data_IF_590701708826
#
_entry.id   IF_590701708826
#
_cell.length_a   1.000
_cell.length_b   1.000
_cell.length_c   1.000
_cell.angle_alpha   90.00
_cell.angle_beta   90.00
_cell.angle_gamma   90.00
#
_symmetry.space_group_name_H-M   'P 1'
#
loop_
_entity.id
_entity.type
_entity.pdbx_description
1 polymer ?
#
# COMPACT_ATOMS: atom_id res chain seq x y z
N UNK A 1 2.47 -7.31 9.34
CA UNK A 1 2.86 -8.70 9.18
C UNK A 1 4.24 -9.24 8.68
N UNK A 2 5.06 -8.31 7.69
CA UNK A 2 6.01 -8.60 7.03
C UNK A 2 6.79 -9.36 7.40
N UNK A 3 7.55 -9.19 9.04
CA UNK A 3 8.29 -9.68 9.43
C UNK A 3 8.17 -11.34 9.70
N UNK A 4 7.26 -11.61 10.40
CA UNK A 4 6.21 -12.90 10.53
C UNK A 4 6.44 -13.77 9.00
N UNK A 5 5.70 -13.30 8.27
CA UNK A 5 5.71 -13.56 6.30
C UNK A 5 7.13 -14.16 6.18
N UNK A 6 8.57 -13.15 5.93
CA UNK A 6 10.12 -13.26 5.98
C UNK A 6 10.48 -14.40 6.30
N UNK A 7 10.46 -14.28 8.06
CA UNK A 7 11.10 -15.42 8.55
C UNK A 7 10.22 -16.89 8.99
N UNK A 8 9.00 -16.77 8.71
CA UNK A 8 8.29 -17.97 8.93
C UNK A 8 8.07 -18.63 7.82
N UNK A 9 7.75 -17.84 6.46
CA UNK A 9 7.01 -18.88 5.31
C UNK A 9 8.45 -18.74 4.50
N UNK A 10 8.82 -17.56 4.05
CA UNK A 10 9.71 -17.46 3.50
C UNK A 10 11.33 -17.95 3.64
N UNK A 11 11.54 -18.04 4.86
CA UNK A 11 12.52 -18.80 5.31
C UNK A 11 14.11 -18.15 5.81
N UNK A 12 14.16 -16.61 5.59
CA UNK A 12 14.88 -15.62 6.09
C UNK A 12 15.43 -15.58 7.32
N UNK A 13 16.77 -15.80 7.32
CA UNK A 13 17.15 -15.56 8.79
C UNK A 13 16.83 -14.32 9.33
N UNK A 14 16.39 -14.70 10.66
CA UNK A 14 15.65 -13.14 11.16
C UNK A 14 17.01 -11.57 11.28
N UNK A 15 18.50 -12.20 11.07
CA UNK A 15 19.66 -11.22 11.29
C UNK A 15 19.25 -10.45 9.85
N UNK A 16 18.73 -10.77 8.94
CA UNK A 16 18.44 -9.92 7.52
C UNK A 16 17.46 -9.01 7.62
N UNK A 17 16.33 -9.18 8.62
CA UNK A 17 14.86 -8.65 8.70
C UNK A 17 15.45 -7.18 8.63
N UNK A 18 16.29 -6.65 9.53
CA UNK A 18 16.77 -5.20 9.79
C UNK A 18 16.65 -4.93 8.33
N UNK A 19 18.13 -5.12 7.76
CA UNK A 19 18.72 -4.70 6.26
C UNK A 19 17.20 -4.68 5.44
N UNK A 20 16.58 -5.43 5.53
CA UNK A 20 15.12 -5.65 4.51
C UNK A 20 14.03 -4.31 4.89
N UNK A 21 14.25 -4.00 5.81
CA UNK A 21 13.50 -3.34 6.50
C UNK A 21 13.79 -1.74 5.94
N UNK A 22 15.04 -2.07 5.76
CA UNK A 22 16.05 -0.66 5.57
C UNK A 22 15.46 -0.69 4.15
N UNK A 23 16.00 -1.21 3.44
CA UNK A 23 15.36 -1.56 1.99
C UNK A 23 14.38 -1.14 1.48
N UNK A 24 13.26 -1.40 2.10
CA UNK A 24 11.66 -1.18 2.05
C UNK A 24 11.00 0.23 2.40
N UNK A 25 12.20 0.39 3.39
CA UNK A 25 11.79 1.91 3.74
C UNK A 25 12.35 3.07 2.64
N UNK A 26 13.73 2.61 1.76
CA UNK A 26 14.63 3.13 1.25
C UNK A 26 13.20 3.04 -0.72
N UNK A 27 12.61 1.82 -0.93
CA UNK A 27 11.15 1.98 -1.69
C UNK A 27 10.13 2.88 -1.40
N UNK A 28 10.07 3.06 -0.05
CA UNK A 28 8.85 4.02 0.42
C UNK A 28 9.05 5.74 0.33
N UNK A 29 10.38 5.80 0.46
CA UNK A 29 10.99 7.37 0.02
C UNK A 29 10.49 7.45 -1.56
N UNK A 30 11.15 6.64 -2.74
CA UNK A 30 11.06 6.81 -3.80
C UNK A 30 9.96 6.09 -4.19
N UNK A 31 8.85 5.57 -3.68
CA UNK A 31 7.40 5.87 -4.02
C UNK A 31 7.06 7.05 -3.62
N UNK A 32 7.14 7.81 -2.46
CA UNK A 32 6.30 9.17 -2.49
C UNK A 32 7.17 9.64 -3.47
N UNK A 33 8.46 10.19 -3.81
CA UNK A 33 8.93 11.21 -4.87
C UNK A 33 8.62 10.84 -6.15
N UNK A 34 8.28 9.71 -6.58
CA UNK A 34 7.35 9.03 -7.47
C UNK A 34 6.22 9.22 -7.69
N UNK A 35 5.01 9.41 -6.72
CA UNK A 35 3.95 9.68 -6.50
C UNK A 35 3.58 11.02 -6.88
N UNK A 36 4.36 11.93 -5.82
CA UNK A 36 4.38 13.24 -5.89
C UNK A 36 4.57 13.93 -7.64
N UNK A 37 6.02 13.82 -8.15
CA UNK A 37 6.12 13.71 -9.32
C UNK A 37 5.00 13.51 -10.50
N UNK A 38 4.38 12.60 -10.13
CA UNK A 38 3.55 11.94 -11.53
C UNK A 38 2.57 12.56 -11.47
N UNK A 39 1.89 12.86 -10.18
CA UNK A 39 0.95 13.88 -9.83
C UNK A 39 0.63 15.62 -10.12
N UNK A 40 2.23 15.85 -10.05
CA UNK A 40 2.46 17.25 -11.13
C UNK A 40 2.12 17.24 -12.67
N UNK A 41 2.19 16.06 -12.96
CA UNK A 41 2.32 15.24 -14.58
C UNK A 41 0.67 15.00 -15.19
N UNK A 42 0.57 14.12 -14.38
CA UNK A 42 -0.72 13.34 -14.72
C UNK A 42 -2.02 13.93 -13.48
N UNK A 43 -2.95 12.96 -14.24
CA UNK A 43 -4.32 13.39 -13.02
C UNK A 43 -4.03 12.77 -11.79
N UNK A 44 -4.16 13.26 -10.51
CA UNK A 44 -3.80 12.97 -9.02
C UNK A 44 -4.88 11.54 -8.92
N UNK A 45 -5.93 11.71 -9.39
CA UNK A 45 -6.97 10.35 -9.75
C UNK A 45 -6.50 9.01 -10.59
N UNK A 46 -5.76 9.19 -11.28
CA UNK A 46 -5.14 8.39 -12.22
C UNK A 46 -3.98 7.60 -11.56
N UNK A 47 -3.04 9.07 -11.27
CA UNK A 47 -2.16 8.22 -10.38
C UNK A 47 -2.56 7.29 -9.54
N UNK A 48 -3.42 7.91 -8.57
CA UNK A 48 -3.35 7.36 -7.24
C UNK A 48 -4.07 5.67 -7.53
N UNK A 49 -4.91 5.74 -8.61
CA UNK A 49 -6.04 4.34 -9.03
C UNK A 49 -4.60 3.36 -9.60
N UNK A 50 -3.64 3.86 -10.48
CA UNK A 50 -2.63 2.96 -10.87
C UNK A 50 -1.76 2.40 -9.74
N UNK A 51 -1.40 3.39 -8.92
CA UNK A 51 -0.45 2.83 -7.47
C UNK A 51 -1.33 1.45 -6.74
N UNK A 52 -2.80 1.98 -6.88
CA UNK A 52 -4.02 1.13 -6.01
C UNK A 52 -3.75 -0.63 -6.84
N UNK A 53 -3.44 -0.27 -7.87
CA UNK A 53 -3.85 -1.36 -8.86
C UNK A 53 -2.38 -2.21 -8.56
N UNK A 54 -1.10 -1.91 -8.82
CA UNK A 54 -0.10 -2.05 -8.45
C UNK A 54 0.10 -2.69 -7.35
N UNK A 55 0.03 -2.23 -6.10
CA UNK A 55 -0.28 -2.81 -4.94
C UNK A 55 -1.40 -3.61 -4.64
N UNK A 56 -2.30 -3.85 -5.64
CA UNK A 56 -3.29 -4.91 -5.37
C UNK A 56 -2.73 -5.81 -6.32
N UNK A 57 -1.96 -6.13 -7.45
CA UNK A 57 -1.01 -7.15 -7.88
C UNK A 57 -0.16 -7.54 -7.07
N UNK A 58 0.65 -6.64 -6.75
CA UNK A 58 1.87 -7.27 -5.77
C UNK A 58 1.57 -8.00 -4.37
N UNK A 59 0.20 -7.64 -3.85
CA UNK A 59 -0.75 -8.20 -2.38
C UNK A 59 -0.85 -9.64 -3.20
N UNK A 60 -1.48 -9.91 -4.32
CA UNK A 60 -1.91 -10.72 -4.64
C UNK A 60 -0.95 -12.11 -5.16
N UNK A 61 0.08 -11.51 -5.90
CA UNK A 61 1.16 -12.21 -5.93
C UNK A 61 2.27 -12.69 -4.75
N UNK A 62 1.88 -11.59 -3.88
CA UNK A 62 2.58 -11.91 -2.65
C UNK A 62 2.20 -13.22 -1.73
N UNK A 63 0.70 -13.40 -1.84
CA UNK A 63 -0.41 -14.51 -1.65
C UNK A 63 0.43 -16.21 -2.36
N UNK A 64 0.37 -15.69 -3.25
CA UNK A 64 0.66 -16.78 -4.35
C UNK A 64 2.55 -17.58 -4.18
N UNK A 65 3.08 -16.50 -3.82
CA UNK A 65 4.59 -16.48 -4.19
C UNK A 65 5.88 -16.50 -2.49
N UNK A 66 5.21 -16.26 -1.39
CA UNK A 66 5.40 -16.23 -0.48
C UNK A 66 6.54 -17.01 -0.15
N UNK A 67 6.40 -17.89 -0.79
CA UNK A 67 7.54 -19.57 -0.14
C UNK A 67 8.88 -18.99 -0.89
N UNK A 68 8.87 -17.80 -1.84
CA UNK A 68 10.20 -17.92 -2.54
C UNK A 68 11.03 -16.63 -2.04
N UNK A 69 11.74 -16.50 -1.19
CA UNK A 69 12.40 -15.27 -0.37
C UNK A 69 12.93 -14.56 -1.41
N UNK A 70 13.60 -14.51 -2.23
CA UNK A 70 13.47 -12.77 -3.43
C UNK A 70 12.77 -12.44 -3.75
N UNK A 71 11.54 -13.20 -4.17
CA UNK A 71 10.38 -12.93 -4.86
C UNK A 71 9.47 -12.14 -3.82
N UNK A 72 9.44 -12.48 -2.56
CA UNK A 72 8.84 -11.71 -1.81
C UNK A 72 9.38 -10.73 -0.88
N UNK A 73 10.60 -10.68 -1.48
CA UNK A 73 11.48 -9.64 -0.92
C UNK A 73 11.05 -8.10 -1.64
N UNK A 74 11.34 -8.58 -3.32
CA UNK A 74 10.98 -7.78 -4.36
C UNK A 74 9.41 -7.83 -4.04
N UNK A 75 8.71 -8.12 -4.28
CA UNK A 75 7.23 -7.90 -4.18
C UNK A 75 6.80 -7.07 -2.15
N UNK A 76 7.86 -7.56 -1.73
CA UNK A 76 7.14 -6.32 -0.54
C UNK A 76 8.26 -5.15 -0.52
N UNK A 77 8.97 -4.70 -1.13
CA UNK A 77 9.48 -3.21 -2.25
C UNK A 77 8.45 -2.17 -2.58
N UNK A 78 7.94 -3.50 -3.88
CA UNK A 78 7.05 -2.84 -4.53
C UNK A 78 5.54 -2.46 -4.21
N UNK A 79 5.30 -3.19 -3.00
CA UNK A 79 3.85 -2.94 -2.43
C UNK A 79 4.20 -1.51 -1.20
N UNK A 80 5.64 -1.69 -0.19
CA UNK A 80 5.30 -1.07 0.43
C UNK A 80 5.89 0.85 -0.15
N UNK A 81 6.39 0.63 -1.16
CA UNK A 81 6.82 1.95 -2.84
C UNK A 81 5.62 2.41 -2.79
N UNK A 82 4.40 1.44 -3.10
CA UNK A 82 3.02 1.61 -4.00
C UNK A 82 2.12 2.46 -2.70
N UNK A 83 2.27 1.94 -1.60
CA UNK A 83 1.53 2.73 -0.39
C UNK A 83 2.42 4.03 -0.01
N UNK A 84 2.95 4.71 -0.22
CA UNK A 84 4.30 5.89 -0.04
C UNK A 84 3.60 6.45 -1.49
N UNK A 85 3.60 6.27 -2.66
CA UNK A 85 2.95 6.84 -3.69
C UNK A 85 1.76 7.05 -3.95
N UNK A 86 0.97 6.97 -3.36
CA UNK A 86 -0.55 6.63 -3.30
C UNK A 86 -0.86 7.83 -2.63
N UNK A 87 -0.07 8.29 -1.33
CA UNK A 87 0.04 9.65 -0.39
C UNK A 87 -0.48 10.56 -0.81
N UNK A 88 0.59 10.91 -1.93
CA UNK A 88 0.62 12.44 -2.38
C UNK A 88 -0.39 12.78 -3.06
N UNK A 89 -0.84 11.63 -4.19
CA UNK A 89 -2.17 12.29 -5.02
C UNK A 89 -3.33 11.83 -4.35
N UNK A 90 -3.71 11.31 -3.48
CA UNK A 90 -4.54 11.05 -2.42
C UNK A 90 -4.74 12.49 -1.64
N UNK A 91 -3.55 12.94 -0.91
CA UNK A 91 -4.21 14.25 -0.51
C UNK A 91 -4.41 15.45 -1.40
N UNK A 92 -3.53 15.98 -2.55
CA UNK A 92 -3.73 16.66 -3.32
C UNK A 92 -4.57 16.70 -4.05
N UNK A 93 -5.62 15.51 -3.99
CA UNK A 93 -7.42 15.19 -4.66
C UNK A 93 -8.10 15.79 -3.79
N UNK A 94 -7.75 15.65 -2.35
CA UNK A 94 -8.79 16.05 -1.26
C UNK A 94 -8.62 17.34 -0.96
N UNK A 95 -7.31 17.79 -0.99
CA UNK A 95 -7.61 19.56 -0.98
C UNK A 95 -7.76 20.22 -2.17
N UNK A 96 -7.54 19.32 -3.42
CA UNK A 96 -8.22 20.41 -4.36
C UNK A 96 -9.67 20.42 -4.50
N UNK A 97 -10.56 19.58 -3.62
CA UNK A 97 -12.10 18.75 -3.98
C UNK A 97 -12.82 20.35 -3.06
N UNK A 98 -11.67 20.66 -1.99
CA UNK A 98 -12.24 20.95 -0.73
C UNK A 98 -12.57 22.60 -0.35
N UNK A 99 -12.83 22.75 -1.34
CA UNK A 99 -13.20 24.61 -1.60
C UNK A 99 -13.29 25.25 -0.39
N UNK A 100 -12.05 25.99 0.07
CA UNK A 100 -12.40 26.96 1.59
C UNK A 100 -11.93 26.19 2.65
N UNK A 101 -11.85 24.83 2.55
CA UNK A 101 -11.45 23.96 3.31
C UNK A 101 -9.82 23.36 3.23
N UNK A 102 -9.07 23.90 2.35
CA UNK A 102 -8.38 23.42 2.03
C UNK A 102 -7.10 22.36 3.24
N UNK A 103 -7.37 22.96 4.46
CA UNK A 103 -6.62 22.61 5.91
C UNK A 103 -7.22 21.07 6.27
N UNK A 104 -8.68 21.01 6.32
CA UNK A 104 -9.36 20.29 6.55
C UNK A 104 -9.54 19.06 5.58
N UNK A 105 -9.49 19.12 4.43
CA UNK A 105 -9.03 18.16 3.32
C UNK A 105 -7.69 17.97 3.28
N UNK A 106 -6.50 17.96 3.96
CA UNK A 106 -5.23 17.69 4.55
C UNK A 106 -5.39 17.06 5.69
N UNK A 107 -6.11 17.14 6.29
CA UNK A 107 -6.55 16.56 7.92
C UNK A 107 -7.10 15.28 7.54
N UNK A 108 -8.53 15.51 6.68
CA UNK A 108 -8.76 14.33 6.40
C UNK A 108 -8.21 13.08 5.58
N UNK A 109 -7.65 13.50 4.68
CA UNK A 109 -6.32 12.51 4.26
C UNK A 109 -5.75 11.50 5.03
N UNK A 110 -4.83 12.60 6.22
CA UNK A 110 -4.06 11.87 7.48
C UNK A 110 -5.13 11.20 8.40
N UNK A 111 -6.24 11.39 8.84
CA UNK A 111 -7.05 10.30 9.53
C UNK A 111 -7.28 9.66 8.85
N UNK A 112 -7.58 9.25 7.43
CA UNK A 112 -8.13 8.24 6.24
C UNK A 112 -6.97 7.13 6.17
N UNK A 113 -5.68 7.53 6.15
CA UNK A 113 -4.79 7.04 6.17
C UNK A 113 -4.33 6.35 7.36
N UNK A 114 -4.45 6.92 8.53
CA UNK A 114 -4.51 6.21 10.00
C UNK A 114 -5.22 5.35 10.16
N UNK A 115 -6.53 5.52 10.07
CA UNK A 115 -7.90 4.46 10.07
C UNK A 115 -7.94 3.58 9.01
N UNK A 116 -7.23 3.75 7.84
CA UNK A 116 -6.90 2.31 6.73
C UNK A 116 -5.83 1.50 7.80
N UNK A 117 -4.83 1.96 8.08
CA UNK A 117 -3.66 1.09 8.72
C UNK A 117 -4.58 0.69 10.23
N UNK A 118 -5.18 1.06 11.06
CA UNK A 118 -5.56 0.62 12.08
C UNK A 118 -6.32 -0.77 11.59
N UNK A 119 -7.34 -0.56 10.49
CA UNK A 119 -8.47 -1.30 9.70
C UNK A 119 -7.27 -2.83 9.15
N UNK A 120 -6.12 -2.21 8.62
CA UNK A 120 -5.79 -2.62 8.05
C UNK A 120 -5.01 -3.79 8.81
N UNK A 121 -4.26 -3.55 9.69
CA UNK A 121 -3.71 -4.25 10.78
C UNK A 121 -4.67 -5.63 11.50
N UNK A 122 -5.86 -5.15 12.18
CA UNK A 122 -6.86 -5.68 12.28
C UNK A 122 -7.29 -6.50 12.01
N UNK A 123 -8.15 -6.51 10.41
CA UNK A 123 -8.37 -7.69 9.71
C UNK A 123 -7.40 -8.50 9.25
N UNK A 124 -5.82 -7.43 8.51
CA UNK A 124 -5.03 -8.41 8.61
C UNK A 124 -4.07 -10.03 9.75
N UNK A 125 -4.55 -8.83 10.70
CA UNK A 125 -4.73 -10.00 11.99
C UNK A 125 -5.36 -11.37 12.05
N UNK A 126 -6.26 -11.02 11.56
CA UNK A 126 -7.26 -12.17 11.84
C UNK A 126 -7.06 -13.51 11.29
N UNK A 127 -6.63 -14.09 9.75
CA UNK A 127 -5.78 -14.94 9.48
C UNK A 127 -4.95 -15.39 9.99
N UNK A 128 -3.63 -14.67 11.00
CA UNK A 128 -3.42 -15.49 11.77
C UNK A 128 -3.80 -15.82 12.86
N UNK A 129 -4.58 -15.38 13.89
CA UNK A 129 -5.44 -15.70 14.49
C UNK A 129 -5.97 -17.13 14.40
N UNK A 130 -6.71 -17.22 12.96
CA UNK A 130 -7.54 -18.35 12.63
C UNK A 130 -6.06 -19.64 12.32
N UNK A 131 -5.10 -19.44 12.39
CA UNK A 131 -3.64 -20.48 12.02
C UNK A 131 -4.14 -20.80 10.91
N UNK A 132 -4.16 -19.76 9.63
CA UNK A 132 -4.55 -19.87 8.14
C UNK A 132 -3.16 -19.99 7.46
N UNK A 133 -2.26 -19.26 8.51
CA UNK A 133 -1.07 -19.18 8.07
C UNK A 133 -0.71 -17.79 7.36
N UNK A 134 0.84 -17.13 7.12
CA UNK A 134 0.83 -15.54 6.93
C UNK A 134 0.51 -15.12 5.89
N UNK A 135 0.59 -15.41 4.76
CA UNK A 135 0.33 -15.64 3.40
C UNK A 135 -1.67 -14.63 3.28
N UNK A 136 -2.02 -15.32 3.86
CA UNK A 136 -3.66 -14.93 4.28
C UNK A 136 -3.39 -13.54 4.31
N UNK A 137 -2.67 -13.36 5.17
CA UNK A 137 -3.08 -12.04 5.34
C UNK A 137 -2.89 -10.73 4.28
N UNK A 138 -2.29 -11.44 3.02
CA UNK A 138 -1.88 -10.40 2.20
C UNK A 138 -3.47 -10.42 1.38
N UNK A 139 -4.17 -10.72 1.47
CA UNK A 139 -6.07 -11.23 0.86
C UNK A 139 -6.44 -10.10 1.37
N UNK A 140 -6.72 -9.19 2.56
CA UNK A 140 -7.88 -8.14 2.57
C UNK A 140 -6.88 -7.01 2.27
N UNK A 141 -5.52 -7.27 2.07
CA UNK A 141 -4.79 -5.79 1.50
C UNK A 141 -4.97 -5.33 0.14
N UNK A 142 -5.15 -6.83 -0.55
CA UNK A 142 -5.21 -6.95 -1.94
C UNK A 142 -6.81 -6.44 -2.40
N UNK A 143 -8.17 -6.95 -1.54
CA UNK A 143 -9.23 -6.26 -1.60
C UNK A 143 -9.21 -5.32 -1.91
N UNK A 144 -8.92 -4.60 -0.27
CA UNK A 144 -8.73 -3.05 -0.08
C UNK A 144 -8.69 -2.10 -0.69
N UNK A 145 -7.13 -2.88 -1.88
CA UNK A 145 -6.15 -1.34 -2.92
C UNK A 145 -7.19 -1.87 -3.75
N UNK A 146 -7.66 -3.29 -4.29
CA UNK A 146 -9.02 -3.19 -5.77
C UNK A 146 -9.92 -2.18 -5.80
N UNK A 147 -10.83 -2.17 -4.08
CA UNK A 147 -11.76 -1.48 -4.13
C UNK A 147 -11.20 0.06 -4.19
N UNK A 148 -10.54 0.43 -3.67
CA UNK A 148 -9.92 1.62 -3.92
C UNK A 148 -9.51 2.25 -5.26
N UNK A 149 -8.40 1.36 -6.25
CA UNK A 149 -8.73 1.27 -7.40
C UNK A 149 -9.87 1.76 -8.22
N UNK A 150 -11.09 1.01 -7.80
CA UNK A 150 -12.76 1.21 -8.58
C UNK A 150 -13.02 2.30 -8.57
N UNK A 151 -12.85 2.40 -6.92
CA UNK A 151 -13.28 4.03 -6.51
C UNK A 151 -12.60 5.05 -7.20
N UNK A 152 -11.50 5.02 -7.46
CA UNK A 152 -10.58 6.37 -8.00
C UNK A 152 -10.53 6.65 -9.47
N UNK A 153 -10.79 5.01 -10.19
CA UNK A 153 -11.12 5.23 -11.60
C UNK A 153 -12.31 5.75 -12.03
N UNK A 154 -13.82 5.61 -10.87
CA UNK A 154 -14.81 5.70 -11.05
C UNK A 154 -14.63 7.61 -10.81
N UNK A 155 -14.24 8.22 -9.78
CA UNK A 155 -13.71 9.55 -9.74
C UNK A 155 -12.90 9.97 -10.69
N UNK A 156 -11.89 9.01 -11.61
CA UNK A 156 -11.21 9.75 -12.70
C UNK A 156 -12.35 10.13 -13.38
N UNK A 157 -13.46 9.14 -14.00
CA UNK A 157 -14.08 9.43 -15.13
C UNK A 157 -14.99 10.45 -14.99
N UNK A 158 -15.48 10.79 -14.00
CA UNK A 158 -16.67 11.54 -13.72
C UNK A 158 -16.50 13.49 -13.50
N UNK A 159 -15.12 13.50 -12.79
CA UNK A 159 -14.56 14.86 -13.12
C UNK A 159 -13.40 15.01 -13.70
#
# INVERSE_FOLDING_TARGET
YINPLLVNLSGIESKYVSSLMILAGGGMVIGNLLGGKFSDKYSPSLVAGYTQLVACISLTLIFFCAKNPILSVILMCICTACLFAVSAPQQLLLIKNAKGGEILGASCSQISFNLGNAMGAFIGGIPIAQHLGYQYTAIPGAIFAFFGFILLFYFYKKY
#
